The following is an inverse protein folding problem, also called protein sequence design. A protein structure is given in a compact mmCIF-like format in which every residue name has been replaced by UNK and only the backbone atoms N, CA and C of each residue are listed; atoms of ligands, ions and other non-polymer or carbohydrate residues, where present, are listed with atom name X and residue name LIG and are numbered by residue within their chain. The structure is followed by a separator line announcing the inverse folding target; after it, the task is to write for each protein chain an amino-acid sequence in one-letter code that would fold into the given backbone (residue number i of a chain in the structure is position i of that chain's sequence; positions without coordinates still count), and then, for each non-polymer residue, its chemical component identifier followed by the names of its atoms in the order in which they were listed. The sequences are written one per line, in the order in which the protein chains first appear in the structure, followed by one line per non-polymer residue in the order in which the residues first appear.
data_IF_113936521322
#
_entry.id   IF_113936521322
#
_cell.length_a   1.000
_cell.length_b   1.000
_cell.length_c   1.000
_cell.angle_alpha   90.00
_cell.angle_beta   90.00
_cell.angle_gamma   90.00
#
_symmetry.space_group_name_H-M   'P 1'
#
loop_
_entity.id
_entity.type
_entity.pdbx_description
1 polymer ?
#
# COMPACT_ATOMS: atom_id res chain seq x y z
N UNK A 1 -6.71 -30.39 -31.69
CA UNK A 1 -5.33 -29.36 -31.01
C UNK A 1 -6.40 -28.04 -30.51
N UNK A 2 -7.41 -27.76 -30.72
CA UNK A 2 -7.85 -26.28 -29.74
C UNK A 2 -8.70 -26.32 -28.48
N UNK A 3 -8.62 -27.31 -27.69
CA UNK A 3 -8.90 -27.48 -26.36
C UNK A 3 -8.13 -27.13 -24.93
N UNK A 4 -6.93 -27.96 -25.14
CA UNK A 4 -6.07 -27.89 -23.91
C UNK A 4 -4.96 -26.38 -24.24
N UNK A 5 -4.51 -26.49 -25.22
CA UNK A 5 -4.64 -24.97 -24.93
C UNK A 5 -5.25 -23.89 -24.59
N UNK A 6 -6.50 -23.71 -25.29
CA UNK A 6 -7.32 -22.68 -24.68
C UNK A 6 -7.60 -22.70 -23.28
N UNK A 7 -6.99 -24.07 -22.45
CA UNK A 7 -7.38 -24.09 -20.77
C UNK A 7 -5.79 -23.21 -20.32
N UNK A 8 -4.87 -24.08 -20.57
CA UNK A 8 -3.32 -23.47 -20.44
C UNK A 8 -3.45 -22.09 -20.85
N UNK A 9 -4.09 -21.51 -21.79
CA UNK A 9 -4.04 -20.16 -22.06
C UNK A 9 -5.14 -19.29 -20.93
N UNK A 10 -6.07 -19.97 -20.04
CA UNK A 10 -6.83 -19.40 -19.17
C UNK A 10 -6.49 -19.33 -18.04
N UNK A 11 -5.92 -20.39 -17.66
CA UNK A 11 -4.87 -20.77 -16.39
C UNK A 11 -3.85 -19.12 -16.35
N UNK A 12 -3.18 -19.49 -17.06
CA UNK A 12 -1.51 -18.63 -17.29
C UNK A 12 -2.09 -16.99 -17.23
N UNK A 13 -3.39 -16.46 -17.45
CA UNK A 13 -3.92 -15.46 -17.20
C UNK A 13 -4.63 -15.02 -16.00
N UNK A 14 -5.49 -16.07 -15.59
CA UNK A 14 -5.98 -15.73 -14.26
C UNK A 14 -4.69 -16.14 -12.94
N UNK A 15 -3.50 -16.37 -12.98
CA UNK A 15 -2.46 -16.26 -12.31
C UNK A 15 -1.50 -15.31 -12.38
N UNK A 16 -1.65 -14.56 -13.39
CA UNK A 16 -1.02 -13.18 -13.27
C UNK A 16 -2.02 -11.98 -12.69
N UNK A 17 -3.46 -12.29 -13.22
CA UNK A 17 -4.05 -10.82 -12.86
C UNK A 17 -4.19 -10.79 -10.98
N UNK A 18 -3.95 -11.77 -10.88
CA UNK A 18 -4.46 -12.69 -9.14
C UNK A 18 -2.40 -12.43 -8.44
N UNK A 19 -1.53 -12.31 -9.40
CA UNK A 19 -0.27 -11.70 -8.74
C UNK A 19 -0.28 -9.97 -9.08
N UNK A 20 -0.92 -9.48 -9.87
CA UNK A 20 -1.08 -7.91 -9.90
C UNK A 20 -1.97 -7.41 -9.17
N UNK A 21 -2.97 -7.93 -8.70
CA UNK A 21 -3.89 -7.66 -7.65
C UNK A 21 -3.01 -7.72 -6.35
N UNK A 22 -2.34 -8.86 -5.86
CA UNK A 22 -1.58 -8.68 -4.75
C UNK A 22 -0.41 -7.45 -4.66
N UNK A 23 0.22 -7.28 -5.27
CA UNK A 23 1.04 -6.29 -5.71
C UNK A 23 0.37 -4.85 -5.17
N UNK A 24 -1.13 -4.58 -5.95
CA UNK A 24 -1.69 -3.63 -6.08
C UNK A 24 -1.96 -3.24 -4.64
N UNK A 25 -2.75 -4.19 -3.83
CA UNK A 25 -3.69 -4.34 -2.66
C UNK A 25 -2.45 -4.23 -2.01
N UNK A 26 -0.99 -4.98 -1.85
CA UNK A 26 0.11 -5.03 -0.74
C UNK A 26 1.08 -3.31 -1.00
N UNK A 27 1.05 -2.98 -2.12
CA UNK A 27 1.48 -1.67 -2.29
C UNK A 27 0.64 -0.27 -1.53
N UNK A 28 -0.67 -0.91 -1.58
CA UNK A 28 -1.67 0.73 -1.49
C UNK A 28 -1.59 0.39 0.40
N UNK A 29 -1.87 -0.84 1.05
CA UNK A 29 -1.74 -1.29 2.25
C UNK A 29 -0.57 -0.75 2.71
N UNK A 30 0.55 -0.96 2.20
CA UNK A 30 2.00 -0.65 2.64
C UNK A 30 2.07 0.89 2.62
N UNK A 31 1.46 1.85 1.87
CA UNK A 31 1.28 3.60 1.72
C UNK A 31 0.46 3.80 2.88
N UNK A 32 -0.57 2.79 2.92
CA UNK A 32 -1.35 3.33 3.95
C UNK A 32 -0.78 3.08 5.52
N UNK A 33 -0.35 2.27 5.90
CA UNK A 33 0.07 1.92 6.78
C UNK A 33 1.86 2.80 7.31
N UNK A 34 2.07 3.40 6.14
CA UNK A 34 3.45 4.36 6.99
C UNK A 34 3.13 5.64 6.88
N UNK A 35 1.45 5.95 6.74
CA UNK A 35 1.26 7.57 6.98
C UNK A 35 1.77 7.21 8.89
N UNK A 36 0.80 6.57 9.18
CA UNK A 36 1.18 6.92 10.98
C UNK A 36 2.46 7.03 11.74
N UNK A 37 2.94 5.80 11.09
CA UNK A 37 4.80 6.18 11.34
C UNK A 37 5.74 7.28 10.74
N UNK A 38 5.24 7.65 9.61
CA UNK A 38 6.09 9.08 9.00
C UNK A 38 4.81 10.19 10.00
N UNK A 39 4.19 10.08 10.38
CA UNK A 39 3.29 11.03 11.42
C UNK A 39 3.95 10.77 12.49
N UNK A 40 4.46 9.91 13.07
CA UNK A 40 5.31 9.87 14.31
C UNK A 40 6.36 10.12 14.40
N UNK A 41 7.08 10.01 13.34
CA UNK A 41 8.53 10.23 13.27
C UNK A 41 8.39 11.77 13.28
N UNK A 42 7.85 12.66 12.58
CA UNK A 42 7.58 14.10 12.00
C UNK A 42 7.34 14.67 13.82
N UNK A 43 6.43 14.08 14.52
CA UNK A 43 6.15 14.35 16.10
C UNK A 43 7.46 14.31 17.27
N UNK A 44 7.87 12.91 16.98
CA UNK A 44 9.39 13.00 17.45
C UNK A 44 10.48 14.05 17.24
N UNK A 45 10.38 13.97 15.63
CA UNK A 45 11.67 15.19 15.52
C UNK A 45 11.01 16.62 16.13
N UNK A 46 9.95 16.89 16.11
CA UNK A 46 9.41 18.39 15.92
C UNK A 46 9.69 18.38 17.62
N UNK A 47 9.94 17.25 18.65
CA UNK A 47 9.81 17.45 20.28
C UNK A 47 11.66 17.84 20.79
N UNK A 48 12.54 17.19 19.53
CA UNK A 48 13.71 17.14 19.43
C UNK A 48 14.81 18.04 18.49
N UNK A 49 14.48 17.68 17.41
CA UNK A 49 15.70 17.99 16.22
C UNK A 49 15.04 18.66 15.10
N UNK A 50 13.51 19.12 15.64
CA UNK A 50 13.18 19.86 14.45
C UNK A 50 12.15 18.65 14.09
N UNK A 51 10.77 19.01 12.98
CA UNK A 51 10.10 18.69 12.66
C UNK A 51 10.12 17.69 11.38
N UNK A 52 10.95 18.60 10.54
CA UNK A 52 11.46 17.90 9.19
C UNK A 52 13.12 17.12 9.19
N UNK A 53 13.52 17.32 9.90
CA UNK A 53 14.88 16.77 10.14
C UNK A 53 14.82 15.19 10.13
N UNK A 54 13.98 14.63 10.28
CA UNK A 54 13.78 13.08 10.04
C UNK A 54 13.97 13.25 8.57
N UNK A 55 13.01 13.51 7.90
CA UNK A 55 12.71 13.52 6.69
C UNK A 55 14.33 13.96 5.68
N UNK A 56 14.64 15.29 6.37
CA UNK A 56 16.21 14.98 5.45
C UNK A 56 16.85 14.03 5.98
N UNK A 57 16.93 13.27 7.06
CA UNK A 57 18.18 12.19 7.64
C UNK A 57 18.09 10.64 6.33
N UNK A 58 16.25 10.62 5.77
CA UNK A 58 15.83 9.92 4.96
C UNK A 58 16.35 10.23 3.77
N UNK A 59 17.04 10.86 2.88
CA UNK A 59 17.77 11.31 2.03
C UNK A 59 18.83 12.03 1.81
N UNK A 60 19.21 12.22 3.36
CA UNK A 60 20.69 12.48 3.58
C UNK A 60 21.90 12.05 2.75
N UNK A 61 21.36 10.48 2.19
CA UNK A 61 22.64 9.78 1.51
C UNK A 61 22.91 10.00 0.14
N UNK A 62 21.76 10.92 -0.50
CA UNK A 62 21.38 11.24 -1.83
C UNK A 62 22.43 12.95 -1.63
N UNK A 63 21.82 13.59 -0.68
CA UNK A 63 22.08 15.18 -0.21
C UNK A 63 22.10 15.38 1.03
N UNK A 64 23.43 15.53 1.32
CA UNK A 64 23.15 15.93 3.06
C UNK A 64 23.37 17.43 3.20
N UNK A 65 23.04 18.28 2.31
CA UNK A 65 22.92 19.41 2.68
C UNK A 65 22.15 19.81 3.75
N UNK A 66 20.67 19.39 3.65
CA UNK A 66 19.78 20.22 4.09
C UNK A 66 19.72 19.55 5.35
N UNK A 67 20.31 18.38 5.83
CA UNK A 67 20.35 17.69 7.02
C UNK A 67 21.63 18.59 7.55
N UNK A 68 22.07 19.43 7.41
CA UNK A 68 23.65 19.35 7.55
C UNK A 68 23.58 20.78 8.13
N UNK A 69 22.47 21.61 7.61
CA UNK A 69 22.04 22.92 7.84
C UNK A 69 20.40 22.94 8.98
N UNK A 70 20.39 21.82 8.80
CA UNK A 70 19.18 22.24 10.24
C UNK A 70 20.21 21.16 11.72
N UNK A 71 20.76 20.54 11.52
CA UNK A 71 21.56 20.29 12.81
C UNK A 71 22.78 21.02 13.22
N UNK A 72 23.21 21.86 12.48
CA UNK A 72 23.83 23.13 12.68
C UNK A 72 22.65 23.98 13.09
N UNK A 73 21.63 24.64 12.52
CA UNK A 73 21.10 25.63 13.27
C UNK A 73 20.88 24.70 15.01
N UNK A 74 20.51 24.16 14.80
CA UNK A 74 19.85 23.36 16.36
C UNK A 74 20.81 23.51 16.48
N UNK A 75 22.41 22.98 16.69
CA UNK A 75 23.69 23.15 17.74
C UNK A 75 23.53 24.92 18.24
N UNK A 76 23.42 25.67 17.18
CA UNK A 76 23.31 27.44 17.47
C UNK A 76 22.32 27.78 18.01
N UNK A 77 20.95 27.06 18.40
CA UNK A 77 19.26 27.16 19.25
C UNK A 77 19.09 28.04 18.20
N UNK A 78 19.11 28.41 16.75
CA UNK A 78 18.45 28.77 15.57
C UNK A 78 17.05 27.75 15.18
N UNK A 79 16.29 28.65 14.48
CA UNK A 79 15.48 27.73 13.82
C UNK A 79 15.85 27.10 13.08
N UNK A 80 14.93 26.00 12.73
CA UNK A 80 15.18 25.12 11.48
C UNK A 80 15.09 25.62 10.41
N UNK A 81 15.29 26.13 9.55
CA UNK A 81 15.15 25.97 8.15
C UNK A 81 14.44 25.22 7.64
N UNK A 82 12.91 25.14 6.85
CA UNK A 82 12.13 24.10 6.14
C UNK A 82 12.32 24.17 5.21
N UNK A 83 13.40 22.97 4.46
CA UNK A 83 13.15 22.84 2.74
C UNK A 83 11.97 21.95 2.17
N UNK A 84 11.40 22.14 1.52
CA UNK A 84 10.22 21.58 0.85
C UNK A 84 10.96 20.44 0.30
N UNK A 85 11.52 20.32 -0.71
CA UNK A 85 11.93 19.54 -1.93
C UNK A 85 12.39 18.24 -0.82
N UNK A 86 13.27 18.68 -0.48
CA UNK A 86 14.13 17.18 0.47
C UNK A 86 13.26 16.81 1.99
N UNK A 87 12.02 17.58 2.14
CA UNK A 87 11.22 16.93 3.18
C UNK A 87 10.30 16.09 2.26
N UNK A 88 9.71 16.64 0.89
CA UNK A 88 8.92 16.18 -0.23
C UNK A 88 9.57 14.80 -0.56
N UNK A 89 11.03 14.51 -0.55
CA UNK A 89 11.94 13.25 -1.23
C UNK A 89 11.69 12.63 0.07
N UNK A 90 11.86 12.83 1.16
CA UNK A 90 12.33 12.04 2.57
C UNK A 90 10.66 11.30 2.57
N UNK A 91 9.63 12.16 2.28
CA UNK A 91 8.09 11.88 2.56
C UNK A 91 8.14 10.77 1.67
N UNK A 92 8.09 11.14 0.29
CA UNK A 92 8.24 10.14 -0.73
C UNK A 92 9.11 8.51 -1.05
N UNK A 93 10.03 8.71 -0.46
CA UNK A 93 10.75 7.71 -0.02
C UNK A 93 10.48 6.73 1.13
N UNK A 94 9.60 7.21 2.18
CA UNK A 94 9.17 6.66 3.18
C UNK A 94 8.09 5.57 3.03
N UNK A 95 6.90 6.60 2.06
CA UNK A 95 5.94 5.68 1.47
C UNK A 95 6.30 4.70 0.31
N UNK A 96 7.46 5.13 -0.78
CA UNK A 96 7.52 3.71 -1.47
C UNK A 96 8.28 2.41 -0.90
N UNK A 97 9.13 3.06 -0.34
CA UNK A 97 9.59 1.61 0.73
C UNK A 97 8.83 0.84 1.84
N UNK A 98 7.64 1.76 2.10
CA UNK A 98 6.49 1.18 2.59
C UNK A 98 5.67 0.34 1.96
N UNK A 99 5.44 1.08 0.49
CA UNK A 99 4.46 -0.29 -0.32
C UNK A 99 5.34 -1.24 -0.69
N UNK A 100 6.79 -1.30 -1.03
CA UNK A 100 7.43 -2.39 -1.19
C UNK A 100 7.63 -3.39 -0.05
N UNK A 101 7.36 -3.06 1.31
CA UNK A 101 7.35 -4.03 2.28
C UNK A 101 5.64 -3.86 2.69
N UNK A 102 4.92 -3.58 2.02
CA UNK A 102 3.58 -3.87 1.86
C UNK A 102 3.29 -5.15 0.97
N UNK A 103 4.06 -5.18 -0.10
CA UNK A 103 3.47 -6.20 -0.96
C UNK A 103 4.36 -7.09 -0.33
N UNK A 104 5.99 -7.51 -0.16
CA UNK A 104 6.31 -8.27 0.60
C UNK A 104 5.59 -9.17 1.64
N UNK A 105 4.93 -8.56 2.37
CA UNK A 105 3.79 -8.99 3.68
C UNK A 105 2.59 -9.37 3.14
N UNK A 106 1.67 -8.68 2.04
CA UNK A 106 1.19 -9.26 0.91
C UNK A 106 0.99 -10.53 0.65
N UNK A 107 2.72 -10.86 0.25
CA UNK A 107 2.76 -12.19 -0.32
C UNK A 107 3.02 -13.25 0.63
N UNK A 108 3.43 -12.85 1.90
CA UNK A 108 3.90 -13.87 3.05
C UNK A 108 2.41 -14.19 3.16
N UNK A 109 1.40 -13.18 3.60
CA UNK A 109 0.05 -13.46 4.60
C UNK A 109 -0.88 -14.72 3.59
N UNK A 110 -0.61 -14.40 2.23
CA UNK A 110 -1.12 -15.02 1.16
C UNK A 110 -0.49 -16.55 0.86
N UNK A 111 0.66 -16.77 1.14
CA UNK A 111 1.40 -17.72 1.34
C UNK A 111 1.14 -18.82 2.26
N UNK A 112 1.17 -18.29 3.43
CA UNK A 112 1.35 -18.29 4.49
C UNK A 112 -0.63 -18.65 5.70
N UNK A 113 -1.34 -18.01 4.63
CA UNK A 113 -2.98 -17.62 4.84
C UNK A 113 -3.16 -17.35 5.98
N UNK A 114 -2.79 -16.16 5.99
CA UNK A 114 -2.76 -15.66 7.58
C UNK A 114 -4.21 -14.90 7.61
N UNK A 115 -5.16 -15.10 8.23
CA UNK A 115 -6.41 -14.15 8.35
C UNK A 115 -7.13 -14.13 9.43
N UNK A 116 -6.34 -14.85 10.34
CA UNK A 116 -6.77 -13.87 12.27
C UNK A 116 -5.95 -13.48 12.83
N UNK A 117 -6.13 -12.96 13.92
CA UNK A 117 -5.84 -12.15 14.94
C UNK A 117 -4.66 -12.58 14.99
N UNK A 118 -3.39 -13.52 14.63
CA UNK A 118 -2.22 -13.82 14.20
C UNK A 118 -1.58 -12.41 13.12
N UNK A 119 -2.60 -12.48 12.34
CA UNK A 119 -2.23 -11.01 11.19
C UNK A 119 -1.47 -9.98 12.43
N UNK A 120 -2.19 -9.72 13.41
CA UNK A 120 -1.49 -8.56 14.36
C UNK A 120 -0.50 -8.73 14.67
N UNK A 121 0.25 -10.01 15.03
CA UNK A 121 1.01 -10.33 15.24
C UNK A 121 2.35 -10.42 14.61
N UNK A 122 2.25 -10.76 13.26
CA UNK A 122 2.83 -11.33 12.16
C UNK A 122 3.27 -9.40 11.66
N UNK A 123 2.29 -8.71 11.84
CA UNK A 123 2.50 -7.45 11.45
C UNK A 123 3.12 -6.54 11.22
N UNK A 124 3.45 -6.12 12.87
CA UNK A 124 5.09 -5.72 13.95
C UNK A 124 6.05 -6.21 14.07
N UNK A 125 5.84 -7.59 13.87
CA UNK A 125 7.16 -8.31 13.70
C UNK A 125 8.29 -7.92 12.22
N UNK A 126 6.91 -7.92 10.86
CA UNK A 126 7.11 -7.67 10.38
C UNK A 126 7.60 -6.26 10.00
N UNK A 127 7.40 -5.40 10.39
CA UNK A 127 7.82 -3.96 10.49
C UNK A 127 9.05 -4.21 11.14
N UNK A 128 9.35 -4.27 11.53
CA UNK A 128 10.24 -4.71 12.56
C UNK A 128 12.00 -5.41 12.05
N UNK A 129 11.27 -5.99 10.94
CA UNK A 129 12.03 -7.18 10.36
C UNK A 129 12.34 -6.16 9.27
N UNK A 130 11.88 -5.65 8.82
CA UNK A 130 11.61 -4.20 7.86
C UNK A 130 12.79 -3.38 8.06
N UNK A 131 12.29 -2.65 9.39
CA UNK A 131 13.56 -1.78 9.82
C UNK A 131 14.88 -2.37 10.18
N UNK A 132 15.09 -3.33 10.74
CA UNK A 132 16.13 -4.26 10.78
C UNK A 132 17.02 -4.32 9.85
N UNK A 133 16.24 -4.63 8.46
CA UNK A 133 17.19 -4.94 6.98
C UNK A 133 17.63 -3.44 6.26
N UNK A 134 16.67 -2.48 7.03
CA UNK A 134 16.71 -1.17 5.59
C UNK A 134 17.88 -0.48 6.74
N UNK A 135 17.83 -0.68 8.07
CA UNK A 135 18.97 0.26 8.90
C UNK A 135 20.37 -0.25 8.77
N UNK A 136 19.96 -1.22 9.22
CA UNK A 136 21.53 -2.69 9.59
C UNK A 136 22.02 -2.94 7.98
N UNK A 137 21.56 -3.63 6.97
CA UNK A 137 22.13 -3.88 5.69
C UNK A 137 22.22 -2.95 4.87
N UNK A 138 21.14 -2.49 4.07
CA UNK A 138 20.57 -1.35 3.15
C UNK A 138 21.58 -0.32 3.06
N UNK A 139 21.12 0.47 4.18
CA UNK A 139 22.27 1.92 4.95
C UNK A 139 23.43 1.36 4.79
N UNK A 140 23.45 0.52 5.37
CA UNK A 140 25.15 0.42 5.39
C UNK A 140 26.10 -0.44 4.23
N UNK A 141 25.18 -1.00 3.12
CA UNK A 141 25.65 -1.27 2.09
C UNK A 141 26.30 0.14 1.38
N UNK A 142 24.61 0.68 1.59
CA UNK A 142 24.90 2.17 0.32
C UNK A 142 25.74 2.89 1.13
N UNK A 143 25.61 3.67 2.05
CA UNK A 143 26.92 4.25 3.09
C UNK A 143 28.64 3.67 2.70
N UNK A 144 28.48 2.39 2.47
CA UNK A 144 30.12 1.71 2.00
C UNK A 144 30.26 2.20 0.50
N UNK A 145 29.39 1.97 -0.26
CA UNK A 145 28.91 1.79 -1.61
C UNK A 145 29.51 3.69 -2.59
N UNK A 146 29.25 4.28 -1.59
CA UNK A 146 28.88 6.16 -1.84
C UNK A 146 30.28 6.31 -1.07
N UNK A 147 30.67 6.35 -0.18
CA UNK A 147 31.83 6.69 0.72
C UNK A 147 30.91 7.98 1.58
N UNK A 148 29.82 7.43 1.93
CA UNK A 148 28.32 8.82 2.48
C UNK A 148 28.83 8.38 4.34
N UNK A 149 29.22 9.20 5.05
CA UNK A 149 29.12 9.40 6.69
C UNK A 149 27.66 9.29 6.54
N UNK A 150 26.95 8.52 6.69
CA UNK A 150 25.79 8.16 7.42
C UNK A 150 25.31 8.99 8.97
N UNK A 151 25.17 9.97 8.99
CA UNK A 151 24.17 9.78 10.10
C UNK A 151 22.77 9.88 10.76
N UNK A 152 22.98 8.47 11.39
CA UNK A 152 21.90 7.68 11.44
C UNK A 152 20.30 8.00 11.84
N UNK A 153 19.46 8.07 11.20
CA UNK A 153 18.10 8.53 11.84
C UNK A 153 18.21 8.06 13.24
N UNK A 154 18.41 6.76 13.70
CA UNK A 154 18.19 5.96 14.78
C UNK A 154 19.31 7.17 15.97
N UNK A 155 20.06 7.69 15.58
CA UNK A 155 20.75 8.89 16.75
C UNK A 155 20.17 10.40 17.04
N UNK A 156 19.41 10.45 15.67
CA UNK A 156 18.87 11.57 15.60
C UNK A 156 17.40 11.53 16.74
N UNK A 157 16.61 10.55 16.28
CA UNK A 157 15.13 10.31 16.89
C UNK A 157 15.14 8.90 17.57
N UNK A 158 16.33 8.31 17.88
CA UNK A 158 16.39 7.64 18.83
C UNK A 158 15.48 6.07 18.59
N UNK A 159 16.89 5.02 18.97
CA UNK A 159 15.95 3.43 18.62
C UNK A 159 14.81 3.30 18.98
N UNK A 160 14.10 3.64 20.71
CA UNK A 160 12.81 3.48 20.77
C UNK A 160 11.56 3.87 19.92
N UNK A 161 11.86 5.33 19.27
CA UNK A 161 11.50 5.89 18.15
C UNK A 161 11.29 5.13 17.11
N UNK A 162 12.20 4.64 16.54
CA UNK A 162 12.07 4.08 15.16
C UNK A 162 11.42 2.45 15.78
N UNK A 163 11.50 1.76 16.39
CA UNK A 163 11.24 0.64 16.63
C UNK A 163 9.59 0.76 16.81
N UNK A 164 9.42 1.69 17.26
CA UNK A 164 7.70 2.03 17.80
C UNK A 164 7.24 2.55 16.62
N UNK A 165 7.35 3.60 15.56
CA UNK A 165 7.15 3.72 14.58
C UNK A 165 7.33 2.79 13.26
N UNK A 166 7.97 1.64 13.23
CA UNK A 166 7.66 0.68 12.70
C UNK A 166 6.76 -0.75 13.13
N UNK A 167 6.69 -0.90 14.43
CA UNK A 167 5.62 -1.76 15.02
C UNK A 167 4.60 -0.71 14.86
N UNK A 168 4.18 0.30 14.59
CA UNK A 168 2.66 1.14 14.24
C UNK A 168 2.63 0.84 12.68
N UNK A 169 3.50 1.08 11.97
CA UNK A 169 3.54 0.57 10.54
C UNK A 169 3.28 -1.20 10.04
N UNK A 170 4.13 -2.01 11.18
CA UNK A 170 3.47 -3.31 10.81
C UNK A 170 2.02 -3.92 11.23
N UNK A 171 1.90 -2.53 12.64
CA UNK A 171 0.67 -3.28 13.09
C UNK A 171 -0.49 -3.00 12.09
N UNK A 172 -0.67 -1.46 11.77
CA UNK A 172 -1.33 -1.17 10.12
C UNK A 172 -1.51 -2.04 9.38
N UNK A 173 -0.35 -2.68 8.76
CA UNK A 173 -0.33 -3.14 8.04
C UNK A 173 -1.04 -4.50 8.09
N UNK A 174 -0.88 -4.98 9.20
CA UNK A 174 -1.54 -6.42 9.95
C UNK A 174 -3.15 -6.39 10.14
N UNK A 175 -3.64 -5.06 10.17
CA UNK A 175 -4.43 -4.58 9.86
C UNK A 175 -5.71 -5.00 9.37
N UNK A 176 -4.93 -4.97 8.20
CA UNK A 176 -5.36 -4.78 6.97
C UNK A 176 -6.03 -6.10 6.09
N UNK A 177 -5.66 -7.41 6.52
CA UNK A 177 -6.40 -8.55 6.18
C UNK A 177 -7.65 -8.44 6.87
N UNK A 178 -7.76 -8.18 8.29
CA UNK A 178 -8.81 -8.32 9.02
C UNK A 178 -9.87 -7.31 8.65
N UNK A 179 -9.54 -6.21 7.93
CA UNK A 179 -10.22 -5.28 7.99
C UNK A 179 -11.47 -5.90 6.22
N UNK A 180 -9.82 -5.97 5.55
CA UNK A 180 -10.30 -6.38 3.82
C UNK A 180 -9.86 -7.92 3.30
N UNK A 181 -10.62 -8.73 4.01
CA UNK A 181 -10.36 -10.30 3.53
C UNK A 181 -10.60 -10.60 2.02
N UNK A 182 -10.97 -9.93 1.73
CA UNK A 182 -11.37 -10.16 0.53
C UNK A 182 -10.41 -9.35 -0.45
N UNK A 183 -9.54 -8.74 -0.09
CA UNK A 183 -8.34 -8.12 -1.33
C UNK A 183 -7.10 -9.02 -1.48
N UNK A 184 -7.40 -10.00 0.17
CA UNK A 184 -5.98 -10.60 -0.33
C UNK A 184 -6.38 -12.52 -0.74
N UNK A 185 -7.50 -12.52 -1.19
CA UNK A 185 -7.88 -14.04 -1.40
C UNK A 185 -8.87 -13.86 -2.57
N UNK A 186 -8.78 -13.30 -3.86
CA UNK A 186 -9.40 -13.48 -5.14
C UNK A 186 -10.80 -14.89 -5.28
N UNK A 187 -9.59 -15.48 -4.86
CA UNK A 187 -10.20 -17.13 -4.91
C UNK A 187 -11.32 -18.02 -4.84
N UNK A 188 -11.13 -17.63 -3.00
CA UNK A 188 -12.35 -17.96 -2.47
C UNK A 188 -13.15 -18.16 -2.17
N UNK A 189 -13.71 -16.88 -2.71
CA UNK A 189 -15.78 -16.47 -3.17
C UNK A 189 -15.81 -17.53 -4.29
N UNK A 190 -14.96 -17.37 -5.20
CA UNK A 190 -15.41 -18.82 -5.99
C UNK A 190 -15.48 -20.13 -5.97
N UNK A 191 -14.47 -20.61 -4.68
CA UNK A 191 -15.03 -21.86 -4.00
C UNK A 191 -15.97 -22.22 -2.99
N UNK A 192 -16.50 -21.18 -2.35
CA UNK A 192 -17.82 -21.27 -1.60
C UNK A 192 -18.93 -20.84 -2.10
N UNK A 193 -18.85 -20.53 -3.20
CA UNK A 193 -20.29 -20.32 -4.28
C UNK A 193 -20.28 -21.84 -5.09
N UNK A 194 -19.47 -22.66 -5.19
CA UNK A 194 -19.68 -23.78 -5.65
C UNK A 194 -20.13 -25.00 -4.79
N UNK A 195 -20.21 -24.66 -3.14
CA UNK A 195 -21.07 -25.40 -2.36
C UNK A 195 -22.28 -25.32 -2.00
N UNK A 196 -22.80 -24.04 -2.33
CA UNK A 196 -24.18 -23.74 -2.02
C UNK A 196 -24.80 -24.58 -3.52
N UNK A 197 -25.72 -25.05 -2.77
CA UNK A 197 -26.28 -26.07 -4.09
C UNK A 197 -26.96 -24.95 -5.11
N UNK A 198 -26.61 -24.89 -6.76
CA UNK A 198 -27.41 -23.94 -7.54
C UNK A 198 -29.03 -23.28 -6.84
N UNK A 199 -28.87 -22.58 -6.29
CA UNK A 199 -30.61 -21.90 -5.81
C UNK A 199 -31.29 -22.24 -6.89
N UNK A 200 -32.39 -23.53 -6.96
CA UNK A 200 -33.57 -23.68 -7.76
C UNK A 200 -34.02 -22.56 -7.53
N UNK A 201 -34.29 -21.51 -8.70
CA UNK A 201 -35.42 -20.48 -8.74
C UNK A 201 -36.22 -21.51 -8.76
N UNK A 202 -37.23 -21.28 -8.18
CA UNK A 202 -38.61 -22.41 -8.54
C UNK A 202 -38.80 -21.95 -9.40
N UNK A 203 -39.21 -22.92 -10.64
CA UNK A 203 -38.96 -22.91 -11.94
C UNK A 203 -40.98 -22.73 -11.61
N UNK A 204 -41.25 -20.98 -11.74
CA UNK A 204 -42.59 -20.79 -12.19
C UNK A 204 -42.78 -21.19 -13.60
N UNK A 205 -43.65 -22.34 -13.10
CA UNK A 205 -44.53 -23.08 -13.83
C UNK A 205 -45.69 -21.90 -14.53
N UNK A 206 -45.34 -21.50 -15.75
CA UNK A 206 -46.38 -20.52 -16.17
C UNK A 206 -46.68 -19.68 -15.41
N UNK A 207 -46.09 -18.20 -15.47
CA UNK A 207 -46.78 -17.70 -16.06
C UNK A 207 -46.14 -16.78 -17.41
N UNK A 208 -47.55 -17.29 -18.70
CA UNK A 208 -47.07 -16.60 -19.65
C UNK A 208 -46.86 -15.31 -19.56
N UNK A 209 -45.83 -14.56 -20.29
CA UNK A 209 -45.92 -13.47 -20.75
C UNK A 209 -46.99 -13.13 -21.40
N UNK A 210 -48.25 -12.50 -21.05
CA UNK A 210 -49.30 -11.48 -21.76
C UNK A 210 -48.87 -10.79 -22.81
N UNK A 211 -49.31 -11.48 -24.08
CA UNK A 211 -48.52 -10.32 -24.99
C UNK A 211 -48.76 -9.40 -25.17
N UNK A 212 -47.76 -8.45 -25.08
CA UNK A 212 -47.50 -7.47 -25.57
C UNK A 212 -48.24 -6.96 -27.02
N UNK A 213 -49.44 -6.22 -26.42
CA UNK A 213 -50.41 -5.63 -27.65
C UNK A 213 -49.66 -4.70 -28.80
N UNK A 214 -49.73 -4.73 -29.58
CA UNK A 214 -48.87 -3.93 -30.51
C UNK A 214 -49.58 -1.80 -30.04
N UNK A 215 -48.51 -1.26 -29.35
CA UNK A 215 -48.89 0.08 -29.34
C UNK A 215 -48.80 0.85 -30.72
N UNK A 216 -50.18 0.95 -31.20
CA UNK A 216 -50.50 1.98 -32.50
C UNK A 216 -50.29 3.44 -31.52
N UNK A 217 -49.67 4.21 -32.46
CA UNK A 217 -50.23 5.37 -31.93
C UNK A 217 -47.97 5.52 -31.36
N UNK A 218 -47.03 6.08 -32.22
CA UNK A 218 -46.50 7.01 -32.22
C UNK A 218 -45.87 6.98 -33.69
N UNK A 219 -46.77 7.30 -34.84
CA UNK A 219 -46.33 8.72 -35.50
C UNK A 219 -45.95 9.80 -35.81
N UNK A 220 -44.92 10.63 -36.13
CA UNK A 220 -44.89 11.85 -36.28
C UNK A 220 -43.80 12.38 -34.99
N UNK A 221 -42.61 13.44 -35.23
CA UNK A 221 -42.26 14.15 -36.25
C UNK A 221 -40.81 14.08 -36.71
N UNK A 222 -40.33 14.26 -38.03
CA UNK A 222 -38.99 14.88 -37.87
C UNK A 222 -39.47 16.52 -38.02
N UNK A 223 -38.14 17.03 -37.28
CA UNK A 223 -37.57 18.43 -37.16
C UNK A 223 -36.79 18.89 -36.23
N UNK A 224 -35.80 19.57 -36.17
CA UNK A 224 -35.20 20.70 -35.64
C UNK A 224 -33.67 20.69 -36.13
N UNK A 225 -33.02 21.62 -36.79
CA UNK A 225 -31.72 22.12 -36.76
C UNK A 225 -31.55 22.76 -36.24
N UNK A 226 -30.14 22.91 -34.83
CA UNK A 226 -29.85 23.81 -34.12
C UNK A 226 -28.69 24.23 -34.15
N UNK A 227 -28.43 24.89 -35.48
CA UNK A 227 -26.76 25.89 -35.15
C UNK A 227 -27.02 27.29 -34.51
N UNK A 228 -25.85 26.65 -33.91
CA UNK A 228 -25.03 28.38 -33.49
C UNK A 228 -24.38 27.94 -32.17
N UNK A 229 -23.47 28.67 -32.59
CA UNK A 229 -22.35 29.41 -31.51
C UNK A 229 -20.83 28.37 -31.31
#
# INVERSE_FOLDING_TARGET
MGRAERRRGRVARGERDDFEHTIEVGAIAGIVAAIPAVALLVIAGALGVGAATPMYSVVGIVDPGPLSMALDAISRGRPVPFFQQPFMAGLATCLGLGALCGVGFAFGVRRWNVRDWRALVIGPAHGIVCMALFYLVILFALGRLLDAEWIGLARLVGWPTLITAHALYGLVLGLWPLLRPQDLAPGWTRGRQRILPPRRTPRTTGVQPLQRLPRADETSDPDLPVSGG
#
